data_IF_344651089265
#
_entry.id   IF_344651089265
#
_cell.length_a   1.000
_cell.length_b   1.000
_cell.length_c   1.000
_cell.angle_alpha   90.00
_cell.angle_beta   90.00
_cell.angle_gamma   90.00
#
_symmetry.space_group_name_H-M   'P 1'
#
loop_
_entity.id
_entity.type
_entity.pdbx_description
1 polymer ?
#
# COMPACT_ATOMS: atom_id res chain seq x y z
N UNK A 1 5.84 42.11 7.47
CA UNK A 1 5.75 40.46 7.32
C UNK A 1 4.12 40.39 7.50
N UNK A 2 3.07 40.74 8.16
CA UNK A 2 1.80 40.52 8.67
C UNK A 2 1.13 40.62 7.22
N UNK A 3 1.19 41.77 6.41
CA UNK A 3 0.41 41.51 5.56
C UNK A 3 1.21 40.38 4.24
N UNK A 4 2.34 39.97 4.46
CA UNK A 4 2.69 38.82 3.26
C UNK A 4 2.10 37.46 4.46
N UNK A 5 1.80 37.01 5.40
CA UNK A 5 0.93 36.17 6.03
C UNK A 5 -0.53 35.97 5.72
N UNK A 6 -0.65 37.55 5.36
CA UNK A 6 -2.43 38.02 4.56
C UNK A 6 -2.61 37.65 3.17
N UNK A 7 -1.96 37.56 2.67
CA UNK A 7 -1.51 37.12 1.09
C UNK A 7 -0.95 35.57 1.03
N UNK A 8 -0.25 34.81 1.71
CA UNK A 8 -0.25 33.36 1.81
C UNK A 8 -1.71 32.74 2.06
N UNK A 9 -2.12 33.44 3.36
CA UNK A 9 -3.48 32.95 3.28
C UNK A 9 -4.82 32.83 2.29
N UNK A 10 -4.96 34.13 1.42
CA UNK A 10 -5.24 34.17 0.53
C UNK A 10 -5.91 33.61 -0.76
N UNK A 11 -4.13 33.17 -1.44
CA UNK A 11 -3.45 32.54 -2.27
C UNK A 11 -3.26 31.15 -1.78
N UNK A 12 -3.43 30.37 -0.74
CA UNK A 12 -4.13 29.47 -0.18
C UNK A 12 -4.99 28.94 -0.49
N UNK A 13 -6.02 29.72 0.52
CA UNK A 13 -7.43 29.45 0.31
C UNK A 13 -8.02 29.09 -1.48
N UNK A 14 -7.26 30.46 -2.06
CA UNK A 14 -7.92 30.07 -3.51
C UNK A 14 -6.93 28.68 -4.13
N UNK A 15 -5.92 28.50 -3.94
CA UNK A 15 -5.27 27.88 -4.63
C UNK A 15 -5.68 26.48 -4.10
N UNK A 16 -6.51 26.01 -2.68
CA UNK A 16 -7.05 25.07 -2.35
C UNK A 16 -8.45 25.18 -3.09
N UNK A 17 -9.24 26.03 -3.10
CA UNK A 17 -10.27 26.31 -4.14
C UNK A 17 -10.18 24.88 -5.55
N UNK A 18 -9.18 26.02 -6.25
CA UNK A 18 -8.85 25.29 -7.74
C UNK A 18 -8.48 24.01 -7.49
N UNK A 19 -7.73 23.22 -6.41
CA UNK A 19 -7.40 21.89 -6.53
C UNK A 19 -8.83 20.93 -6.26
N UNK A 20 -9.52 21.75 -5.09
CA UNK A 20 -10.52 20.66 -5.16
C UNK A 20 -11.84 20.85 -6.11
N UNK A 21 -11.91 22.18 -7.22
CA UNK A 21 -12.38 21.50 -8.34
C UNK A 21 -12.04 21.18 -9.33
N UNK A 22 -10.69 21.10 -9.69
CA UNK A 22 -10.51 20.19 -10.23
C UNK A 22 -10.23 18.04 -9.88
N UNK A 23 -10.67 18.43 -8.31
CA UNK A 23 -10.94 17.22 -8.12
C UNK A 23 -12.10 16.58 -8.29
N UNK A 24 -13.41 17.86 -7.98
CA UNK A 24 -14.85 17.76 -8.73
C UNK A 24 -15.28 17.82 -10.15
N UNK A 25 -14.67 18.70 -10.99
CA UNK A 25 -15.29 19.10 -12.04
C UNK A 25 -14.78 18.09 -12.70
N UNK A 26 -13.80 17.43 -13.27
CA UNK A 26 -13.43 16.22 -14.22
C UNK A 26 -14.16 14.70 -14.20
N UNK A 27 -15.18 15.34 -15.02
CA UNK A 27 -16.15 14.13 -15.02
C UNK A 27 -15.56 12.57 -16.02
N UNK A 28 -14.41 13.01 -16.39
CA UNK A 28 -14.24 11.93 -17.30
C UNK A 28 -13.57 10.47 -17.11
N UNK A 29 -13.68 9.31 -17.16
CA UNK A 29 -13.29 8.38 -17.01
C UNK A 29 -12.14 7.64 -17.33
N UNK A 30 -11.14 8.66 -18.09
CA UNK A 30 -10.06 8.41 -19.03
C UNK A 30 -9.09 8.96 -17.87
N UNK A 31 -8.26 7.85 -18.27
CA UNK A 31 -6.88 8.04 -17.41
C UNK A 31 -6.26 9.29 -17.02
N UNK A 32 -6.24 10.41 -17.76
CA UNK A 32 -5.49 11.61 -17.50
C UNK A 32 -6.33 12.63 -16.69
N UNK A 33 -7.95 12.40 -16.54
CA UNK A 33 -8.86 12.66 -15.93
C UNK A 33 -8.62 12.41 -14.29
N UNK A 34 -8.29 10.60 -14.41
CA UNK A 34 -8.18 9.97 -13.39
C UNK A 34 -6.29 10.85 -12.24
N UNK A 35 -5.81 10.69 -13.15
CA UNK A 35 -4.30 11.06 -12.64
C UNK A 35 -4.35 12.36 -11.76
N UNK A 36 -5.13 13.34 -12.82
CA UNK A 36 -5.26 14.90 -12.71
C UNK A 36 -5.60 15.11 -11.13
N UNK A 37 -7.35 14.06 -10.31
CA UNK A 37 -8.05 13.91 -9.64
C UNK A 37 -6.88 13.74 -8.54
N UNK A 38 -6.11 12.94 -8.96
CA UNK A 38 -5.54 12.12 -7.78
C UNK A 38 -4.17 12.87 -7.24
N UNK A 39 -3.22 13.77 -8.46
CA UNK A 39 -2.62 14.40 -8.10
C UNK A 39 -2.60 15.84 -7.22
N UNK A 40 -4.35 16.00 -7.65
CA UNK A 40 -4.80 17.36 -6.81
C UNK A 40 -4.96 16.88 -5.41
N UNK A 41 -5.43 16.15 -5.09
CA UNK A 41 -6.08 15.25 -3.59
C UNK A 41 -4.48 15.56 -3.32
N UNK A 42 -3.16 14.83 -3.84
CA UNK A 42 -2.37 14.33 -3.19
C UNK A 42 -1.78 15.60 -2.65
N UNK A 43 -1.15 17.10 -3.71
CA UNK A 43 -1.18 18.19 -3.81
C UNK A 43 -1.86 18.43 -2.51
N UNK A 44 -3.41 18.82 -1.79
CA UNK A 44 -3.51 19.25 -1.00
C UNK A 44 -3.08 18.38 0.36
N UNK A 45 -2.86 17.27 0.59
CA UNK A 45 -2.12 16.51 1.60
C UNK A 45 -0.82 16.93 1.68
N UNK A 46 0.07 17.32 1.16
CA UNK A 46 1.61 17.63 1.14
C UNK A 46 1.28 19.53 1.77
N UNK A 47 0.20 19.87 1.10
CA UNK A 47 0.02 21.46 1.55
C UNK A 47 -0.31 21.32 2.89
N UNK A 48 -1.09 20.27 3.18
CA UNK A 48 -1.71 20.15 5.11
C UNK A 48 -0.60 19.82 5.62
N UNK A 49 0.30 18.72 5.47
CA UNK A 49 0.96 18.29 5.98
C UNK A 49 2.46 19.27 6.14
N UNK A 50 2.35 20.15 5.33
CA UNK A 50 3.60 21.57 5.87
C UNK A 50 3.11 22.17 6.15
N UNK A 51 1.87 22.87 6.48
CA UNK A 51 0.89 24.58 6.76
C UNK A 51 -0.86 24.01 7.50
N UNK A 52 -0.73 22.76 8.42
CA UNK A 52 -2.24 22.48 8.85
C UNK A 52 -2.53 23.80 9.39
N UNK A 53 -2.24 24.29 10.27
CA UNK A 53 -2.61 25.32 10.66
C UNK A 53 -2.83 26.72 9.69
N UNK A 54 -2.82 26.96 8.34
CA UNK A 54 -3.28 27.50 7.23
C UNK A 54 -4.62 26.88 6.98
N UNK A 55 -4.41 25.08 6.85
CA UNK A 55 -6.04 24.72 6.27
C UNK A 55 -6.76 24.18 6.84
N UNK A 56 -6.60 24.80 8.00
CA UNK A 56 -7.94 24.24 9.09
C UNK A 56 -8.91 24.72 9.21
N UNK A 57 -9.24 26.41 8.88
CA UNK A 57 -10.27 27.12 8.35
C UNK A 57 -11.01 26.13 7.24
N UNK A 58 -10.21 25.52 6.50
CA UNK A 58 -10.86 24.86 5.42
C UNK A 58 -11.62 23.63 5.36
N UNK A 59 -11.22 22.51 6.77
CA UNK A 59 -11.69 21.75 7.22
C UNK A 59 -13.15 21.65 6.80
N UNK A 60 -14.31 22.40 7.39
CA UNK A 60 -15.57 21.88 6.97
C UNK A 60 -15.96 22.19 5.10
N UNK A 61 -15.22 22.70 4.19
CA UNK A 61 -14.99 22.78 2.69
C UNK A 61 -14.65 21.06 2.23
N UNK A 62 -13.66 20.51 2.88
CA UNK A 62 -12.81 19.59 2.52
C UNK A 62 -13.77 18.48 3.25
N UNK A 63 -14.34 18.56 3.87
CA UNK A 63 -15.17 17.79 4.66
C UNK A 63 -16.34 17.10 3.80
N UNK A 64 -17.16 18.31 3.38
CA UNK A 64 -18.21 18.39 2.70
C UNK A 64 -17.63 18.02 1.40
N UNK A 65 -16.43 18.39 0.74
CA UNK A 65 -16.27 17.62 -0.56
C UNK A 65 -16.32 15.90 -0.61
N UNK A 66 -15.25 15.50 0.97
CA UNK A 66 -15.08 14.32 0.71
C UNK A 66 -16.29 13.22 1.00
N UNK A 67 -17.65 13.93 1.58
CA UNK A 67 -18.81 13.22 2.32
C UNK A 67 -19.57 13.11 0.68
N UNK A 68 -19.69 14.14 -0.31
CA UNK A 68 -20.52 13.95 -1.62
C UNK A 68 -20.02 13.09 -2.32
N UNK A 69 -18.62 12.68 -2.21
CA UNK A 69 -17.71 11.52 -3.19
C UNK A 69 -18.21 10.18 -2.31
N UNK A 70 -19.40 9.87 -1.37
CA UNK A 70 -19.83 8.58 -0.77
C UNK A 70 -19.78 7.64 -1.92
N UNK A 71 -20.91 7.89 -2.83
CA UNK A 71 -21.02 6.89 -3.76
C UNK A 71 -20.11 6.90 -5.23
N UNK A 72 -19.48 7.84 -5.59
CA UNK A 72 -18.74 8.32 -6.40
C UNK A 72 -17.60 6.98 -6.28
N UNK A 73 -17.49 6.51 -7.88
CA UNK A 73 -16.54 5.22 -8.21
C UNK A 73 -15.42 6.40 -8.73
N UNK A 74 -14.84 7.29 -9.40
CA UNK A 74 -14.50 8.06 -9.84
C UNK A 74 -13.62 8.26 -9.01
N UNK A 75 -13.92 8.68 -7.83
CA UNK A 75 -13.47 9.95 -6.71
C UNK A 75 -13.17 9.04 -5.52
N UNK A 76 -12.53 7.12 -4.98
CA UNK A 76 -12.56 6.56 -4.52
C UNK A 76 -11.19 7.02 -4.14
N UNK A 77 -10.25 7.14 -4.78
CA UNK A 77 -8.71 7.46 -4.51
C UNK A 77 -8.48 9.01 -4.53
N UNK A 78 -9.22 9.60 -5.08
CA UNK A 78 -9.28 11.27 -4.26
C UNK A 78 -9.47 11.42 -3.13
N UNK A 79 -10.80 10.53 -2.88
CA UNK A 79 -11.43 10.77 -1.45
C UNK A 79 -10.85 10.52 -0.32
N UNK A 80 -10.18 9.51 -0.88
CA UNK A 80 -9.46 8.39 1.05
C UNK A 80 -7.94 9.49 0.64
N UNK A 81 -7.14 10.55 0.46
CA UNK A 81 -6.34 11.15 -0.19
C UNK A 81 -7.26 12.60 0.96
N UNK A 82 -8.00 13.04 0.60
CA UNK A 82 -9.18 13.96 1.27
C UNK A 82 -9.32 13.49 3.12
N UNK A 83 -9.49 12.26 3.32
CA UNK A 83 -9.46 11.80 4.73
C UNK A 83 -8.21 11.68 5.01
N UNK A 84 -6.75 11.51 4.09
CA UNK A 84 -5.87 11.91 4.39
C UNK A 84 -5.81 13.17 5.44
N UNK A 85 -5.98 14.10 4.77
CA UNK A 85 -6.34 15.69 5.09
C UNK A 85 -6.77 16.16 6.10
N UNK A 86 -7.87 15.54 5.85
CA UNK A 86 -8.86 15.97 7.59
C UNK A 86 -7.97 15.07 8.45
N UNK A 87 -7.61 13.84 9.14
CA UNK A 87 -6.99 13.20 10.31
C UNK A 87 -5.90 13.80 10.22
N UNK A 88 -4.90 14.21 9.09
CA UNK A 88 -4.01 15.59 9.80
C UNK A 88 -4.33 17.19 10.59
N UNK A 89 -5.65 16.88 10.11
CA UNK A 89 -6.44 18.74 10.70
C UNK A 89 -6.93 18.46 11.84
N UNK A 90 -7.52 17.15 12.04
CA UNK A 90 -7.76 17.15 13.21
C UNK A 90 -6.86 16.38 14.11
N UNK A 91 -5.62 16.75 14.15
CA UNK A 91 -4.63 16.66 14.91
C UNK A 91 -3.74 17.70 15.97
N UNK A 92 -4.86 19.04 15.08
CA UNK A 92 -4.88 19.96 15.48
C UNK A 92 -5.37 20.36 16.85
N UNK A 93 -4.67 21.56 17.84
CA UNK A 93 -5.51 21.56 19.13
C UNK A 93 -6.92 21.96 19.11
N UNK A 94 -7.29 22.91 17.97
CA UNK A 94 -8.55 23.10 17.51
C UNK A 94 -9.17 21.93 17.03
N UNK A 95 -9.50 20.96 16.50
CA UNK A 95 -10.20 19.91 15.73
C UNK A 95 -9.81 18.24 16.99
N UNK A 96 -8.93 18.18 17.55
CA UNK A 96 -8.54 17.31 18.26
C UNK A 96 -9.41 16.25 19.07
N UNK A 97 -10.65 17.21 19.32
CA UNK A 97 -12.37 16.78 20.08
C UNK A 97 -12.69 15.78 18.78
N UNK A 98 -12.83 16.15 17.27
CA UNK A 98 -13.11 15.21 16.22
C UNK A 98 -12.36 14.17 15.88
N UNK A 99 -11.57 13.73 16.14
CA UNK A 99 -10.28 12.96 15.85
C UNK A 99 -10.85 11.52 16.35
N UNK A 100 -11.74 11.28 17.27
CA UNK A 100 -12.16 10.01 18.12
C UNK A 100 -13.27 9.55 16.98
N UNK A 101 -14.24 10.25 16.69
CA UNK A 101 -15.23 10.38 15.67
C UNK A 101 -14.87 9.79 14.38
N UNK A 102 -13.90 10.66 13.74
CA UNK A 102 -13.55 10.36 12.31
C UNK A 102 -12.77 9.45 12.48
N UNK A 103 -12.30 9.14 13.05
CA UNK A 103 -11.00 7.30 13.16
C UNK A 103 -11.99 6.61 13.36
N UNK A 104 -13.25 6.31 14.01
CA UNK A 104 -14.23 5.44 14.13
C UNK A 104 -15.37 5.08 12.85
N UNK A 105 -15.63 5.97 12.14
CA UNK A 105 -16.13 6.22 10.83
C UNK A 105 -15.41 5.79 10.03
N UNK A 106 -14.10 6.28 9.63
CA UNK A 106 -12.92 5.57 8.72
C UNK A 106 -12.51 4.10 8.98
N UNK A 107 -12.31 3.79 10.30
CA UNK A 107 -12.18 2.45 10.44
C UNK A 107 -13.59 1.81 10.43
N UNK A 108 -14.50 2.00 10.37
CA UNK A 108 -15.92 1.36 10.38
C UNK A 108 -16.09 0.99 8.34
N UNK A 109 -15.98 2.07 8.59
CA UNK A 109 -16.00 2.03 6.62
C UNK A 109 -15.07 1.04 5.69
N UNK A 110 -13.63 1.22 6.16
CA UNK A 110 -12.79 -0.13 5.94
C UNK A 110 -13.07 -1.88 6.71
N UNK A 111 -13.92 -1.79 7.71
CA UNK A 111 -14.07 -3.29 7.82
C UNK A 111 -15.39 -3.67 6.99
N UNK A 112 -16.36 -2.62 6.62
CA UNK A 112 -17.31 -2.25 5.81
C UNK A 112 -17.04 -2.83 4.47
N UNK A 113 -15.74 -2.38 3.91
CA UNK A 113 -15.21 -2.25 2.72
C UNK A 113 -14.44 -4.15 2.69
N UNK A 114 -14.16 -4.55 3.27
CA UNK A 114 -13.34 -5.82 3.67
C UNK A 114 -14.54 -6.89 3.78
N UNK A 115 -15.85 -6.55 4.04
CA UNK A 115 -17.38 -7.30 4.58
C UNK A 115 -17.99 -7.41 3.02
N UNK A 116 -17.47 -6.91 2.36
CA UNK A 116 -18.22 -6.70 0.42
C UNK A 116 -17.50 -7.59 -0.11
N UNK A 117 -16.21 -8.65 0.33
CA UNK A 117 -15.37 -9.51 -0.27
C UNK A 117 -16.37 -10.89 -0.39
N UNK A 118 -16.94 -11.46 -1.45
CA UNK A 118 -17.02 -12.87 -1.59
C UNK A 118 -16.35 -13.75 -2.20
N UNK A 119 -16.04 -14.82 -1.53
CA UNK A 119 -16.23 -14.71 -0.05
C UNK A 119 -15.57 -13.79 1.09
N UNK A 120 -15.70 -14.45 1.89
CA UNK A 120 -15.48 -13.19 2.60
C UNK A 120 -13.76 -13.12 3.57
N UNK A 121 -12.73 -12.83 3.77
CA UNK A 121 -11.50 -12.59 3.69
C UNK A 121 -11.05 -13.65 4.74
N UNK A 122 -11.89 -13.89 6.12
CA UNK A 122 -11.72 -15.25 6.97
C UNK A 122 -12.16 -16.73 6.85
N UNK A 123 -13.39 -16.45 5.59
CA UNK A 123 -13.89 -17.64 4.92
C UNK A 123 -12.47 -17.91 3.98
N UNK A 124 -11.65 -17.29 3.82
CA UNK A 124 -10.73 -17.88 2.56
C UNK A 124 -9.71 -18.53 3.48
N UNK A 125 -9.46 -20.00 3.54
CA UNK A 125 -8.57 -21.06 3.91
C UNK A 125 -7.27 -21.26 3.30
N UNK A 126 -6.81 -20.63 2.37
CA UNK A 126 -5.77 -20.74 1.36
C UNK A 126 -5.52 -20.00 0.08
N UNK A 127 -4.05 -20.18 -0.20
CA UNK A 127 -3.79 -19.30 -1.49
C UNK A 127 -4.73 -19.51 -2.88
N UNK A 128 -4.79 -20.74 -2.71
CA UNK A 128 -5.77 -20.92 -3.84
C UNK A 128 -7.21 -20.55 -3.78
N UNK A 129 -7.48 -20.69 -3.19
CA UNK A 129 -8.96 -19.80 -2.54
C UNK A 129 -8.99 -18.78 -3.10
N UNK A 130 -7.82 -17.93 -2.60
CA UNK A 130 -7.60 -16.30 -2.95
C UNK A 130 -7.29 -15.77 -4.38
N UNK A 131 -6.72 -16.57 -4.59
CA UNK A 131 -6.79 -16.92 -6.02
C UNK A 131 -7.62 -16.50 -7.10
N UNK A 132 -8.73 -18.00 -6.71
CA UNK A 132 -9.77 -17.80 -7.61
C UNK A 132 -10.80 -16.40 -6.90
N UNK A 133 -10.79 -15.70 -5.74
CA UNK A 133 -11.65 -14.75 -5.28
C UNK A 133 -11.21 -13.52 -6.07
N UNK A 134 -9.94 -13.41 -6.26
CA UNK A 134 -9.21 -12.63 -6.79
C UNK A 134 -9.41 -12.41 -8.33
N UNK A 135 -9.64 -12.89 -9.01
CA UNK A 135 -10.04 -13.57 -10.33
C UNK A 135 -8.16 -14.02 -11.38
N UNK A 136 -6.89 -14.41 -10.09
CA UNK A 136 -5.79 -14.89 -11.00
C UNK A 136 -5.63 -15.96 -11.28
N UNK A 137 -6.78 -17.06 -11.09
CA UNK A 137 -6.17 -18.13 -11.99
C UNK A 137 -6.80 -17.97 -13.72
N UNK A 138 -7.24 -16.83 -13.74
CA UNK A 138 -8.15 -16.42 -14.99
C UNK A 138 -6.25 -16.53 -16.12
N UNK A 139 -6.85 -16.84 -17.38
CA UNK A 139 -5.43 -16.83 -18.39
C UNK A 139 -5.00 -16.21 -18.81
N UNK A 140 -5.50 -14.38 -18.73
CA UNK A 140 -4.90 -13.61 -19.37
C UNK A 140 -5.27 -12.47 -18.95
N UNK A 141 -3.92 -11.20 -18.65
CA UNK A 141 -4.02 -10.10 -18.18
C UNK A 141 -5.30 -9.53 -18.35
N UNK A 142 -5.78 -9.45 -19.74
CA UNK A 142 -7.21 -8.66 -20.00
C UNK A 142 -8.57 -9.52 -19.11
N UNK A 143 -8.56 -10.82 -19.77
CA UNK A 143 -9.54 -11.85 -18.47
C UNK A 143 -9.53 -11.55 -17.18
N UNK A 144 -8.25 -11.23 -16.60
CA UNK A 144 -8.12 -10.76 -15.41
C UNK A 144 -8.39 -9.65 -14.78
N UNK A 145 -8.15 -8.52 -15.71
CA UNK A 145 -8.64 -7.39 -15.54
C UNK A 145 -10.29 -6.54 -15.92
N UNK A 146 -10.88 -7.77 -16.63
CA UNK A 146 -11.94 -7.77 -17.33
C UNK A 146 -13.13 -7.42 -16.31
N UNK A 147 -14.24 -7.10 -16.57
CA UNK A 147 -15.34 -6.34 -15.27
C UNK A 147 -16.22 -8.06 -15.09
N UNK A 148 -15.70 -8.95 -14.85
CA UNK A 148 -16.40 -10.05 -13.88
C UNK A 148 -16.63 -9.55 -12.64
N UNK A 149 -17.88 -9.45 -12.17
CA UNK A 149 -18.24 -8.65 -11.49
C UNK A 149 -17.91 -8.62 -9.72
N UNK A 150 -17.75 -10.00 -9.82
CA UNK A 150 -17.12 -10.15 -8.05
C UNK A 150 -15.80 -10.28 -8.07
N UNK A 151 -14.91 -10.75 -8.75
CA UNK A 151 -13.52 -10.46 -9.04
C UNK A 151 -12.81 -8.80 -8.79
N UNK A 152 -13.43 -8.37 -9.99
CA UNK A 152 -13.37 -6.70 -9.86
C UNK A 152 -13.51 -6.37 -8.25
N UNK A 153 -14.84 -6.47 -7.90
CA UNK A 153 -15.03 -6.32 -6.59
C UNK A 153 -14.51 -6.29 -5.35
N UNK A 154 -13.89 -7.82 -5.51
CA UNK A 154 -12.94 -8.21 -4.33
C UNK A 154 -11.91 -7.33 -4.75
N UNK A 155 -11.10 -7.03 -5.87
CA UNK A 155 -10.01 -6.45 -5.75
C UNK A 155 -9.99 -5.01 -5.91
N UNK A 156 -11.23 -4.38 -5.82
CA UNK A 156 -11.48 -3.03 -5.66
C UNK A 156 -12.12 -2.41 -4.16
N UNK A 157 -12.36 -3.72 -3.45
CA UNK A 157 -13.19 -3.51 -1.77
C UNK A 157 -11.53 -3.89 -1.26
N UNK A 158 -10.72 -4.58 -1.87
CA UNK A 158 -9.23 -5.24 -0.09
C UNK A 158 -8.49 -3.73 -0.69
N UNK A 159 -8.64 -3.33 -2.38
CA UNK A 159 -7.26 -2.34 -2.56
C UNK A 159 -8.06 -1.02 -1.72
N UNK A 160 -9.29 -0.43 -2.06
CA UNK A 160 -9.88 0.56 -1.24
C UNK A 160 -9.49 0.48 0.49
N UNK A 161 -10.18 -0.97 1.16
CA UNK A 161 -10.09 -1.06 2.39
C UNK A 161 -8.22 -0.72 2.88
N UNK A 162 -7.35 -1.80 2.45
CA UNK A 162 -6.28 -1.29 2.82
C UNK A 162 -5.66 0.35 2.45
N UNK A 163 -5.76 0.67 1.12
CA UNK A 163 -5.20 2.39 1.24
C UNK A 163 -5.68 3.16 2.36
N UNK A 164 -7.52 3.04 2.64
CA UNK A 164 -7.85 4.05 4.10
C UNK A 164 -7.18 3.60 5.17
N UNK A 165 -7.20 2.22 5.03
CA UNK A 165 -6.18 2.19 7.03
C UNK A 165 -5.14 2.46 6.58
N UNK A 166 -4.23 2.85 5.46
CA UNK A 166 -3.18 3.16 5.29
C UNK A 166 -2.99 4.62 5.67
N UNK A 167 -3.89 5.04 4.88
CA UNK A 167 -4.12 6.77 5.54
C UNK A 167 -4.45 7.02 7.10
N UNK A 168 -4.99 6.19 7.79
CA UNK A 168 -5.63 6.55 8.85
C UNK A 168 -4.15 6.05 9.86
N UNK A 169 -3.64 4.86 9.38
CA UNK A 169 -2.59 4.31 10.54
C UNK A 169 -1.05 5.30 10.45
N UNK A 170 -0.60 6.01 8.95
CA UNK A 170 0.57 6.65 8.75
C UNK A 170 0.56 7.90 9.20
N UNK A 171 -0.91 8.46 10.03
CA UNK A 171 -1.01 9.88 10.33
C UNK A 171 -1.80 9.73 11.97
N UNK A 172 -2.16 8.70 12.39
CA UNK A 172 -1.96 8.25 13.67
C UNK A 172 -0.77 8.03 14.44
N UNK A 173 -0.36 8.91 15.63
CA UNK A 173 0.84 8.19 16.30
C UNK A 173 0.33 7.74 17.63
N UNK A 174 1.21 6.78 17.89
CA UNK A 174 1.34 5.95 19.39
C UNK A 174 1.02 7.18 20.39
N UNK A 175 0.28 6.43 21.19
CA UNK A 175 -0.23 7.96 21.91
C UNK A 175 0.60 8.02 23.33
N UNK A 176 1.07 9.24 23.22
CA UNK A 176 1.88 9.71 23.97
C UNK A 176 0.99 10.42 25.31
N UNK A 177 0.74 9.39 25.80
CA UNK A 177 0.64 9.61 27.73
C UNK A 177 -0.48 10.98 28.49
N UNK A 178 -1.06 11.41 27.48
CA UNK A 178 -2.39 12.90 27.70
C UNK A 178 -3.41 11.60 27.88
N UNK A 179 -4.53 12.12 28.78
CA UNK A 179 -5.83 11.79 28.91
C UNK A 179 -6.42 11.74 27.93
N UNK A 180 -6.52 13.01 26.32
CA UNK A 180 -7.16 13.14 25.43
C UNK A 180 -6.57 11.72 24.33
N UNK A 181 -5.74 10.24 25.38
CA UNK A 181 -5.51 9.12 24.45
C UNK A 181 -6.05 8.09 23.99
N UNK A 182 -7.33 8.60 25.20
CA UNK A 182 -8.18 6.74 25.89
C UNK A 182 -9.16 6.80 24.43
N UNK A 183 -9.69 8.16 24.69
CA UNK A 183 -10.89 8.00 23.25
C UNK A 183 -10.30 7.82 21.93
N UNK A 184 -9.19 8.21 22.02
CA UNK A 184 -8.10 8.01 20.39
C UNK A 184 -7.86 6.44 20.17
N UNK A 185 -7.50 5.88 21.57
CA UNK A 185 -7.42 3.86 21.24
C UNK A 185 -8.30 3.72 21.20
N UNK A 186 -9.40 4.13 22.18
CA UNK A 186 -10.79 3.41 21.64
C UNK A 186 -11.15 3.21 20.43
N UNK A 187 -10.99 4.64 19.61
CA UNK A 187 -11.49 4.63 18.16
C UNK A 187 -10.62 3.67 17.22
N UNK A 188 -9.18 3.57 17.66
CA UNK A 188 -8.23 3.56 16.90
C UNK A 188 -8.46 1.36 16.82
N UNK A 189 -9.24 1.18 18.42
CA UNK A 189 -9.28 -0.39 18.67
C UNK A 189 -10.37 -1.30 17.73
N UNK A 190 -10.84 -0.42 17.41
CA UNK A 190 -12.07 -0.61 16.05
C UNK A 190 -11.01 -0.93 14.82
N UNK A 191 -10.37 -0.46 14.53
CA UNK A 191 -9.30 -0.88 13.69
C UNK A 191 -8.77 -2.28 13.40
N UNK A 192 -8.22 -2.53 15.22
CA UNK A 192 -7.28 -3.65 14.70
C UNK A 192 -7.91 -5.03 14.22
N UNK A 193 -9.31 -5.89 14.20
CA UNK A 193 -9.55 -6.64 13.45
C UNK A 193 -9.47 -6.67 12.07
N UNK A 194 -9.39 -5.03 11.71
CA UNK A 194 -9.37 -5.10 10.07
C UNK A 194 -7.48 -5.24 10.19
N UNK A 195 -6.80 -4.92 10.76
CA UNK A 195 -5.24 -5.33 10.61
C UNK A 195 -5.21 -6.95 10.71
N UNK A 196 -5.94 -7.79 11.81
CA UNK A 196 -5.75 -8.87 11.10
C UNK A 196 -6.38 -9.53 9.76
N UNK A 197 -7.51 -9.09 9.16
CA UNK A 197 -7.49 -9.21 7.71
C UNK A 197 -6.70 -9.15 6.80
N UNK A 198 -5.74 -7.74 6.89
CA UNK A 198 -4.58 -7.56 5.72
C UNK A 198 -3.24 -8.71 6.22
N UNK A 199 -3.18 -9.05 7.68
CA UNK A 199 -2.31 -10.20 7.71
C UNK A 199 -2.86 -11.55 7.05
N UNK A 200 -3.99 -11.44 6.69
CA UNK A 200 -4.36 -12.60 6.26
C UNK A 200 -4.11 -12.46 4.47
N UNK A 201 -4.76 -11.33 4.40
CA UNK A 201 -4.43 -11.16 2.80
C UNK A 201 -2.60 -11.12 2.19
N UNK A 202 -1.81 -10.45 3.51
CA UNK A 202 -0.48 -10.16 2.82
C UNK A 202 -0.15 -11.80 2.99
N UNK A 203 -0.51 -13.06 3.74
CA UNK A 203 0.10 -14.11 3.53
C UNK A 203 -0.45 -14.87 2.71
N UNK A 204 -1.49 -14.96 2.27
CA UNK A 204 -2.29 -15.18 0.61
C UNK A 204 -1.06 -14.85 -0.28
N UNK A 205 -0.76 -13.44 -0.30
CA UNK A 205 0.04 -13.06 -1.31
C UNK A 205 1.10 -13.65 -0.94
N UNK A 206 2.01 -13.85 0.02
CA UNK A 206 3.26 -14.45 -0.17
C UNK A 206 3.45 -16.08 -0.75
N UNK A 207 2.11 -16.46 -0.06
CA UNK A 207 2.01 -17.99 -1.05
C UNK A 207 1.88 -17.95 -2.19
N UNK A 208 0.75 -17.23 -2.77
CA UNK A 208 1.09 -16.99 -4.27
C UNK A 208 1.97 -17.10 -5.44
N UNK A 209 3.59 -17.25 -4.70
CA UNK A 209 4.67 -17.54 -5.48
C UNK A 209 4.93 -18.73 -5.96
N UNK A 210 4.18 -19.44 -4.67
CA UNK A 210 4.53 -21.26 -4.72
C UNK A 210 3.17 -21.37 -5.45
N UNK A 211 2.01 -20.97 -5.86
CA UNK A 211 0.79 -21.22 -5.92
C UNK A 211 1.09 -21.96 -7.42
N UNK A 212 0.75 -23.13 -7.65
CA UNK A 212 0.31 -23.74 -9.12
C UNK A 212 -0.91 -22.98 -9.77
N UNK A 213 -2.04 -22.98 -8.87
CA UNK A 213 -3.46 -22.56 -9.80
C UNK A 213 -3.29 -21.19 -10.52
N UNK A 214 -2.07 -19.97 -9.77
CA UNK A 214 -2.42 -18.98 -10.66
C UNK A 214 -1.70 -18.94 -11.95
N UNK A 215 -2.51 -18.24 -13.14
CA UNK A 215 -1.78 -17.95 -14.44
C UNK A 215 -0.82 -17.61 -14.47
N UNK A 216 0.16 -18.27 -15.79
CA UNK A 216 0.95 -17.21 -15.97
C UNK A 216 1.37 -16.07 -15.98
N UNK A 217 0.27 -15.57 -17.03
CA UNK A 217 -0.04 -13.73 -16.50
C UNK A 217 0.15 -12.95 -15.59
N UNK A 218 -0.75 -13.96 -14.33
CA UNK A 218 -0.85 -13.67 -12.51
C UNK A 218 0.79 -13.51 -12.11
N UNK A 219 1.52 -14.47 -12.14
CA UNK A 219 2.85 -14.86 -12.12
C UNK A 219 3.66 -14.00 -12.50
N UNK A 220 4.08 -13.87 -14.03
CA UNK A 220 4.07 -12.57 -14.84
C UNK A 220 4.66 -11.09 -13.88
N UNK A 221 3.26 -10.88 -13.61
CA UNK A 221 2.53 -9.72 -13.25
C UNK A 221 3.14 -9.17 -11.41
N UNK A 222 3.51 -10.48 -11.00
CA UNK A 222 3.73 -10.94 -9.60
C UNK A 222 5.26 -10.86 -9.18
N UNK A 223 6.19 -11.07 -10.69
CA UNK A 223 7.34 -11.21 -10.60
C UNK A 223 7.64 -9.49 -11.23
N UNK A 224 8.61 -9.02 -10.53
CA UNK A 224 9.07 -7.51 -10.89
C UNK A 224 9.88 -7.64 -11.70
N UNK A 225 11.07 -8.42 -11.42
CA UNK A 225 12.62 -8.69 -11.75
C UNK A 225 12.50 -8.70 -13.28
N UNK A 226 11.60 -9.02 -14.37
CA UNK A 226 12.30 -9.20 -15.43
C UNK A 226 11.68 -7.98 -16.45
N UNK A 227 10.76 -6.90 -15.94
CA UNK A 227 10.84 -5.12 -16.43
C UNK A 227 11.75 -4.62 -15.85
N UNK A 228 12.05 -4.26 -14.38
CA UNK A 228 13.23 -3.35 -14.40
C UNK A 228 13.97 -3.43 -15.27
N UNK A 229 14.69 -4.18 -15.30
CA UNK A 229 16.12 -4.77 -15.89
C UNK A 229 15.81 -4.29 -17.76
N UNK A 230 14.91 -4.11 -17.99
CA UNK A 230 14.38 -3.87 -19.74
C UNK A 230 13.97 -2.29 -19.46
N UNK A 231 13.71 -1.74 -18.49
CA UNK A 231 13.71 -0.56 -18.15
C UNK A 231 15.04 0.53 -18.02
N UNK A 232 15.41 0.02 -17.77
CA UNK A 232 16.91 0.55 -17.84
C UNK A 232 17.50 0.37 -18.84
N UNK A 233 17.38 -0.47 -19.63
CA UNK A 233 18.13 0.14 -21.35
C UNK A 233 17.08 0.37 -22.40
N UNK A 234 15.95 1.39 -21.42
CA UNK A 234 15.02 2.20 -21.97
C UNK A 234 14.98 4.03 -22.07
N UNK A 235 16.42 3.84 -21.45
CA UNK A 235 16.48 5.29 -21.01
C UNK A 235 16.85 5.96 -22.24
N UNK A 236 16.26 6.21 -23.74
CA UNK A 236 16.50 7.14 -24.68
C UNK A 236 15.06 7.22 -25.33
N UNK A 237 13.78 6.69 -25.29
CA UNK A 237 12.97 6.99 -25.99
C UNK A 237 11.73 7.72 -26.06
N UNK A 238 11.79 9.39 -26.27
CA UNK A 238 10.81 10.42 -26.18
C UNK A 238 9.56 9.87 -27.05
N UNK A 239 8.83 8.91 -26.35
CA UNK A 239 7.68 8.06 -27.20
C UNK A 239 6.38 8.85 -26.03
N UNK A 240 5.80 9.02 -26.78
CA UNK A 240 4.24 9.89 -26.96
C UNK A 240 3.37 8.64 -25.77
N UNK A 241 3.15 9.44 -24.59
CA UNK A 241 2.17 8.32 -23.81
C UNK A 241 1.07 7.95 -24.11
N UNK A 242 0.76 6.50 -25.41
CA UNK A 242 -0.33 6.09 -25.96
C UNK A 242 -1.32 5.47 -24.36
N UNK A 243 -2.30 6.57 -24.94
CA UNK A 243 -3.36 6.60 -23.57
C UNK A 243 -4.00 5.02 -23.28
N UNK A 244 -3.56 3.91 -23.80
CA UNK A 244 -3.87 2.74 -22.84
C UNK A 244 -2.70 1.74 -22.89
N UNK A 245 -2.01 1.98 -21.34
CA UNK A 245 -1.26 1.04 -21.04
C UNK A 245 -1.91 -0.06 -21.10
N UNK A 246 -0.98 -1.08 -21.71
CA UNK A 246 -0.45 -2.41 -22.08
C UNK A 246 -1.49 -3.49 -21.14
N UNK A 247 -2.22 -4.12 -20.94
CA UNK A 247 -2.82 -5.18 -19.47
C UNK A 247 -1.70 -5.40 -18.63
N UNK A 248 -1.05 -6.23 -19.11
CA UNK A 248 0.35 -6.72 -18.40
C UNK A 248 0.63 -6.07 -17.39
N UNK A 249 1.10 -4.42 -18.15
CA UNK A 249 1.55 -3.41 -17.21
C UNK A 249 0.69 -2.94 -16.22
N UNK A 250 -0.75 -3.22 -16.48
CA UNK A 250 -1.63 -2.94 -15.67
C UNK A 250 -1.73 -3.82 -14.75
N UNK A 251 -1.95 -4.90 -15.10
CA UNK A 251 -2.26 -5.89 -14.33
C UNK A 251 -1.04 -5.99 -12.78
N UNK A 252 0.03 -5.78 -13.45
CA UNK A 252 1.18 -5.98 -12.54
C UNK A 252 1.34 -4.45 -11.96
N UNK A 253 1.08 -3.05 -11.94
CA UNK A 253 0.45 -2.09 -11.57
C UNK A 253 -0.20 -2.09 -10.05
N UNK A 254 -1.43 -3.00 -10.66
CA UNK A 254 -2.55 -3.33 -9.13
C UNK A 254 -1.78 -3.96 -8.07
N UNK A 255 -1.11 -5.09 -8.94
CA UNK A 255 -0.53 -6.20 -7.75
C UNK A 255 0.25 -5.61 -6.92
N UNK A 256 1.42 -4.92 -7.65
CA UNK A 256 2.45 -4.39 -6.73
C UNK A 256 2.17 -3.28 -5.86
N UNK A 257 0.75 -2.40 -6.19
CA UNK A 257 0.67 -1.46 -5.20
C UNK A 257 -0.28 -2.20 -4.47
N UNK A 258 -1.00 -3.18 -4.76
CA UNK A 258 -1.46 -3.64 -3.45
C UNK A 258 -0.59 -4.03 -2.55
N UNK A 259 0.15 -4.95 -3.04
CA UNK A 259 1.09 -5.48 -1.94
C UNK A 259 2.51 -4.59 -0.94
N UNK A 260 2.58 -3.85 -1.74
CA UNK A 260 3.39 -2.61 -1.14
C UNK A 260 2.44 -1.57 -0.08
N UNK A 261 1.11 -1.70 -0.39
CA UNK A 261 0.38 -0.60 0.08
C UNK A 261 -0.16 -1.75 2.12
N UNK A 262 -0.23 -3.00 1.47
CA UNK A 262 -0.33 -4.17 2.76
C UNK A 262 0.75 -3.86 3.68
N UNK A 263 1.83 -4.29 2.84
CA UNK A 263 2.68 -3.94 3.69
C UNK A 263 3.54 -2.19 4.72
N UNK A 264 3.10 -1.48 4.16
CA UNK A 264 3.01 -0.24 5.13
C UNK A 264 2.07 -0.24 5.88
N UNK A 265 0.72 -0.75 5.41
CA UNK A 265 -0.25 -1.18 6.54
C UNK A 265 -0.04 -2.06 7.97
N UNK A 266 0.60 -3.09 7.62
CA UNK A 266 1.40 -4.04 8.65
C UNK A 266 2.29 -3.35 9.55
N UNK A 267 3.74 -2.35 8.79
CA UNK A 267 4.38 -1.57 9.32
C UNK A 267 4.10 -0.77 10.30
N UNK A 268 3.17 0.07 9.46
CA UNK A 268 2.59 0.72 10.43
C UNK A 268 1.50 0.74 11.95
N UNK A 269 0.50 -0.61 11.41
CA UNK A 269 -0.25 -0.89 12.63
C UNK A 269 1.01 -1.32 13.74
N UNK A 270 1.64 -2.13 13.58
CA UNK A 270 2.61 -2.62 14.49
C UNK A 270 2.80 -1.31 15.31
N UNK A 271 3.16 -0.26 14.77
CA UNK A 271 3.75 0.79 15.76
C UNK A 271 2.57 1.23 16.37
N UNK A 272 1.21 1.31 15.87
CA UNK A 272 0.25 1.64 16.04
C UNK A 272 -0.82 1.38 17.37
N UNK A 273 -0.76 -0.40 17.28
CA UNK A 273 -1.27 -1.52 17.95
C UNK A 273 -0.05 -2.16 18.51
N UNK A 274 0.65 -1.96 19.98
CA UNK A 274 1.57 -3.41 20.26
C UNK A 274 0.74 -4.53 20.72
N UNK A 275 -0.30 -4.43 20.60
CA UNK A 275 -1.35 -5.88 21.02
C UNK A 275 -1.11 -6.52 19.97
N UNK A 276 -0.71 -5.91 18.66
CA UNK A 276 -0.68 -6.89 17.43
C UNK A 276 0.55 -8.25 17.91
N UNK A 277 1.66 -7.60 18.67
CA UNK A 277 2.67 -8.79 18.93
C UNK A 277 2.39 -10.14 19.80
N UNK A 278 0.79 -9.88 20.47
CA UNK A 278 0.65 -11.08 21.35
C UNK A 278 -0.45 -11.52 20.47
N UNK A 279 -0.93 -11.31 19.13
CA UNK A 279 -1.84 -12.29 18.33
C UNK A 279 -1.29 -13.52 18.35
N UNK A 280 -2.15 -14.98 18.79
CA UNK A 280 -1.88 -16.33 17.89
C UNK A 280 -1.59 -15.79 16.59
N UNK A 281 -0.01 -16.63 16.03
CA UNK A 281 0.31 -17.28 14.88
C UNK A 281 0.64 -15.92 14.37
N UNK A 282 0.88 -14.78 14.55
CA UNK A 282 1.64 -13.58 14.41
C UNK A 282 2.97 -14.23 13.21
N UNK A 283 4.05 -14.95 13.85
CA UNK A 283 4.74 -15.07 13.49
C UNK A 283 4.37 -15.53 11.73
N UNK A 284 3.64 -16.63 11.68
CA UNK A 284 3.22 -17.65 10.31
C UNK A 284 2.64 -16.67 9.52
N UNK A 285 1.83 -15.60 10.34
CA UNK A 285 1.62 -14.54 8.86
C UNK A 285 1.93 -13.67 8.74
N UNK A 286 3.29 -13.39 8.88
CA UNK A 286 4.26 -12.58 8.76
C UNK A 286 5.38 -13.21 7.12
N UNK A 287 4.71 -14.56 7.57
CA UNK A 287 5.69 -15.26 6.33
C UNK A 287 6.73 -15.08 6.01
N UNK A 288 7.98 -15.01 6.94
CA UNK A 288 8.61 -14.66 6.84
C UNK A 288 9.63 -15.79 6.31
N UNK A 289 9.45 -17.57 6.62
CA UNK A 289 9.89 -18.30 5.61
C UNK A 289 9.22 -18.69 4.26
N UNK A 290 8.88 -17.75 3.45
CA UNK A 290 8.30 -17.50 2.41
C UNK A 290 9.18 -16.91 1.95
N UNK A 291 10.24 -15.89 2.24
CA UNK A 291 11.12 -14.74 1.77
C UNK A 291 11.62 -15.54 0.11
N UNK A 292 12.43 -16.50 1.00
CA UNK A 292 13.21 -17.03 -0.01
C UNK A 292 12.51 -17.75 -1.30
N UNK A 293 11.43 -17.55 -1.44
CA UNK A 293 10.30 -18.29 -2.59
C UNK A 293 10.61 -16.96 -3.15
N UNK A 294 10.36 -15.66 -3.00
CA UNK A 294 9.90 -14.40 -3.41
C UNK A 294 11.68 -14.21 -4.49
N UNK A 295 10.98 -13.24 -5.86
CA UNK A 295 11.76 -12.32 -6.31
C UNK A 295 12.70 -11.63 -5.55
N UNK A 296 14.17 -11.17 -5.68
CA UNK A 296 15.04 -10.21 -4.94
C UNK A 296 14.82 -8.86 -4.91
N UNK A 297 13.61 -8.59 -5.67
CA UNK A 297 13.31 -7.17 -5.87
C UNK A 297 12.44 -7.14 -4.82
N UNK A 298 11.02 -8.36 -4.89
CA UNK A 298 10.34 -8.11 -3.52
C UNK A 298 10.71 -8.47 -2.51
N UNK A 299 11.56 -9.42 -2.25
CA UNK A 299 12.41 -9.60 -1.40
C UNK A 299 12.92 -8.14 -0.29
N UNK A 300 13.12 -7.72 -0.95
CA UNK A 300 14.14 -5.93 -0.57
C UNK A 300 12.93 -5.11 -0.44
N UNK A 301 11.89 -5.03 -0.71
CA UNK A 301 10.59 -4.84 -0.35
C UNK A 301 10.25 -4.95 0.99
N UNK A 302 9.79 -6.11 1.01
CA UNK A 302 9.35 -6.73 2.29
C UNK A 302 10.01 -6.65 3.50
N UNK A 303 11.84 -7.05 3.65
CA UNK A 303 12.74 -6.90 4.16
C UNK A 303 12.79 -5.19 4.79
N UNK A 304 12.63 -4.07 3.47
CA UNK A 304 12.58 -2.83 3.72
C UNK A 304 11.39 -2.21 4.36
N UNK A 305 10.47 -2.25 3.94
CA UNK A 305 9.10 -1.50 3.88
C UNK A 305 7.99 -2.24 5.42
N UNK A 306 8.36 -3.70 5.43
CA UNK A 306 7.35 -4.39 6.40
C UNK A 306 8.51 -4.63 7.97
N UNK A 307 9.66 -5.58 7.12
CA UNK A 307 10.20 -6.29 8.28
C UNK A 307 11.34 -5.82 9.52
N UNK A 308 12.07 -4.57 8.40
CA UNK A 308 12.60 -3.81 9.44
C UNK A 308 11.91 -2.84 10.30
N UNK A 309 10.93 -2.42 9.62
CA UNK A 309 9.70 -1.16 10.67
C UNK A 309 9.06 -2.17 11.96
N UNK A 310 8.73 -3.64 11.47
CA UNK A 310 8.06 -4.32 12.08
C UNK A 310 8.87 -4.47 13.26
N UNK A 311 10.59 -4.97 13.09
CA UNK A 311 11.05 -5.15 14.48
C UNK A 311 12.02 -4.23 15.24
N UNK A 312 11.81 -2.87 14.44
CA UNK A 312 11.60 -1.53 15.46
C UNK A 312 11.08 -1.11 16.23
N UNK A 313 9.80 -1.45 15.96
CA UNK A 313 8.74 -1.45 16.77
C UNK A 313 8.45 -1.96 17.55
N UNK A 314 9.12 -3.34 17.90
CA UNK A 314 8.37 -4.16 18.48
C UNK A 314 9.05 -4.27 20.41
N UNK A 315 7.77 -4.76 21.24
CA UNK A 315 8.01 -4.39 22.63
C UNK A 315 9.38 -5.52 23.12
N UNK A 316 9.90 -4.59 24.31
CA UNK A 316 10.92 -5.90 24.67
C UNK A 316 10.21 -6.74 25.39
N UNK A 317 8.66 -7.03 25.54
CA UNK A 317 7.83 -8.02 26.29
C UNK A 317 8.01 -9.33 25.08
N UNK A 318 8.32 -9.22 24.09
CA UNK A 318 7.85 -10.41 22.81
C UNK A 318 9.23 -10.12 21.59
N UNK A 319 10.48 -9.83 22.55
CA UNK A 319 11.85 -9.26 21.60
C UNK A 319 11.86 -10.71 20.85
N UNK A 320 12.01 -12.03 21.86
CA UNK A 320 12.42 -13.31 21.18
C UNK A 320 11.41 -13.40 19.44
N UNK A 321 10.13 -12.73 19.42
CA UNK A 321 9.61 -12.78 18.03
C UNK A 321 10.64 -11.74 17.20
N UNK A 322 11.07 -10.93 17.50
CA UNK A 322 11.68 -10.09 16.86
C UNK A 322 13.21 -10.23 16.93
N UNK A 323 13.71 -11.24 17.18
CA UNK A 323 14.56 -11.74 17.07
C UNK A 323 14.99 -12.87 15.99
N UNK A 324 13.78 -13.84 16.45
CA UNK A 324 13.38 -14.54 15.37
C UNK A 324 13.51 -14.17 14.05
N UNK A 325 12.46 -13.27 13.81
CA UNK A 325 12.62 -12.57 12.60
C UNK A 325 13.70 -11.95 11.61
N UNK A 326 14.50 -11.18 12.56
CA UNK A 326 15.74 -10.98 12.17
C UNK A 326 16.97 -12.29 11.64
N UNK A 327 16.72 -13.68 12.82
CA UNK A 327 17.52 -14.83 12.67
C UNK A 327 17.11 -15.03 11.02
N UNK A 328 16.01 -15.36 10.76
CA UNK A 328 15.38 -16.01 9.26
C UNK A 328 15.47 -15.11 8.50
N UNK A 329 15.49 -13.83 8.06
CA UNK A 329 16.11 -12.68 7.46
C UNK A 329 17.65 -13.05 7.09
N UNK A 330 18.18 -12.86 7.99
CA UNK A 330 19.51 -12.99 8.01
C UNK A 330 19.86 -14.19 7.44
N UNK A 331 19.79 -15.29 7.52
CA UNK A 331 19.55 -16.35 7.07
C UNK A 331 19.33 -16.93 5.61
N UNK A 332 18.47 -16.26 4.99
CA UNK A 332 17.44 -16.49 4.29
C UNK A 332 18.63 -15.43 2.97
N UNK A 333 19.34 -13.78 3.32
CA UNK A 333 19.48 -13.42 2.78
C UNK A 333 21.14 -13.91 2.64
N UNK A 334 21.78 -14.52 3.72
CA UNK A 334 23.11 -14.95 3.69
C UNK A 334 23.52 -16.06 2.78
N UNK A 335 22.20 -17.02 2.63
CA UNK A 335 22.00 -18.24 1.85
C UNK A 335 21.81 -17.84 0.33
N UNK A 336 21.01 -16.57 -0.22
CA UNK A 336 20.55 -16.22 -1.66
C UNK A 336 22.16 -15.43 -2.03
N UNK A 337 22.54 -14.11 -1.53
CA UNK A 337 23.59 -13.81 -1.70
C UNK A 337 24.48 -14.60 -1.84
N UNK A 338 24.91 -15.61 -0.91
CA UNK A 338 25.94 -16.35 -1.70
C UNK A 338 25.71 -17.28 -3.04
N UNK A 339 24.88 -17.71 -2.50
CA UNK A 339 24.75 -18.58 -3.73
C UNK A 339 24.42 -17.59 -5.23
N UNK A 340 23.98 -16.25 -4.84
CA UNK A 340 23.89 -15.30 -6.46
C UNK A 340 25.62 -15.04 -6.86
N UNK A 341 26.45 -14.64 -5.70
CA UNK A 341 27.87 -14.34 -6.09
C UNK A 341 28.36 -15.87 -6.34
N UNK A 342 28.21 -16.69 -6.10
CA UNK A 342 28.83 -18.11 -6.48
C UNK A 342 28.02 -18.09 -8.10
N UNK A 343 26.96 -17.88 -8.69
CA UNK A 343 26.70 -17.90 -10.01
C UNK A 343 27.36 -16.75 -10.30
N UNK A 344 27.47 -15.44 -10.27
CA UNK A 344 28.67 -14.43 -10.94
C UNK A 344 29.79 -14.96 -10.81
N UNK A 345 30.39 -15.61 -10.08
CA UNK A 345 31.55 -16.23 -10.36
C UNK A 345 31.95 -17.05 -11.51
N UNK A 346 30.98 -18.35 -11.34
CA UNK A 346 31.26 -18.79 -12.30
C UNK A 346 31.04 -18.69 -14.14
N UNK A 347 29.75 -17.56 -14.03
CA UNK A 347 29.56 -17.07 -15.23
C UNK A 347 30.97 -16.17 -15.59
N UNK A 348 31.70 -15.33 -15.04
CA UNK A 348 32.63 -14.48 -15.25
C UNK A 348 33.71 -15.46 -15.47
N UNK A 349 33.79 -16.67 -14.50
CA UNK A 349 34.81 -18.00 -15.20
C UNK A 349 34.69 -18.37 -17.06
N UNK A 350 33.60 -18.58 -16.91
CA UNK A 350 32.76 -19.48 -18.13
C UNK A 350 33.44 -18.30 -19.16
N UNK A 351 33.20 -16.79 -18.90
CA UNK A 351 33.17 -16.34 -19.90
C UNK A 351 35.03 -16.04 -20.75
N UNK A 352 35.80 -15.76 -19.00
CA UNK A 352 37.08 -15.75 -19.82
C UNK A 352 37.33 -16.42 -20.35
N UNK A 353 37.30 -18.15 -19.95
CA UNK A 353 37.55 -19.53 -20.54
C UNK A 353 37.40 -19.50 -22.03
N UNK A 354 35.52 -19.01 -22.36
CA UNK A 354 35.17 -18.40 -23.84
C UNK A 354 36.11 -17.67 -24.45
N UNK A 355 36.67 -16.33 -23.93
CA UNK A 355 37.28 -15.35 -24.35
C UNK A 355 38.97 -16.41 -24.74
N UNK A 356 39.45 -16.98 -24.17
CA UNK A 356 40.74 -17.36 -24.05
C UNK A 356 40.81 -18.24 -25.40
N UNK A 357 39.54 -18.89 -24.96
CA UNK A 357 39.58 -19.91 -26.19
C UNK A 357 39.52 -19.84 -27.68
N UNK A 358 38.55 -18.73 -28.09
CA UNK A 358 38.54 -17.31 -28.90
C UNK A 358 40.30 -17.02 -29.85
N UNK A 359 40.86 -16.41 -28.58
CA UNK A 359 42.26 -15.99 -28.29
C UNK A 359 43.42 -16.80 -28.48
N UNK A 360 43.13 -18.23 -28.60
CA UNK A 360 43.89 -18.98 -28.99
C UNK A 360 43.74 -20.35 -29.92
N UNK A 361 42.49 -19.89 -30.86
CA UNK A 361 42.39 -21.03 -32.04
C UNK A 361 41.83 -19.71 -32.82
#
# INVERSE_FOLDING_TARGET
MELLCLLQGSVTVACVEGLLSVCESIGGEDNLSAKLRRQSASALVHLTSSNADIMEPLFEMIHSTAAKWQSSKLHVGPRVLLFEVLVILCWLPKRQHLLPMLLTELLSAVSSMFDQCSPKIEEIGSSKQFAECMGLHLSTAEEILSDKHVHTSNRASITSAVALLLVVLRRCKAGSGNSGNEAVRESLSVGAPCLIKVLSVYHFFQSLYSEPSISAAAKEALDTEAVDWAQVNQIDSDMPETDKKDPHTRLRSVLENAQQQIQLVIANGAKIWPDLYHMPHLYERLSVKNLSQLPCTRQRLVIRQLLVPFVQHCPLSNIDLGVQTISEVMSCCVSQLTQSWQKIEEVQISKKQADLTLLLG
#
